data_IF_078799143558
#
_entry.id   IF_078799143558
#
_cell.length_a   1.000
_cell.length_b   1.000
_cell.length_c   1.000
_cell.angle_alpha   90.00
_cell.angle_beta   90.00
_cell.angle_gamma   90.00
#
_symmetry.space_group_name_H-M   'P 1'
#
loop_
_entity.id
_entity.type
_entity.pdbx_description
1 polymer ?
#
# COMPACT_ATOMS: atom_id res chain seq x y z
N UNK A 1 17.04 -0.58 10.14
CA UNK A 1 16.63 -0.99 8.69
C UNK A 1 16.75 0.33 8.08
N UNK A 2 17.89 0.53 7.22
CA UNK A 2 18.15 1.95 6.71
C UNK A 2 16.55 2.64 6.12
N UNK A 3 16.41 3.40 6.75
CA UNK A 3 15.52 3.52 4.97
C UNK A 3 16.03 4.45 4.28
N UNK A 4 15.62 4.10 3.07
CA UNK A 4 16.48 4.75 1.65
C UNK A 4 15.17 5.96 1.56
N UNK A 5 15.88 6.80 1.53
CA UNK A 5 14.86 8.30 0.86
C UNK A 5 14.64 8.52 -0.76
N UNK A 6 13.65 8.96 -0.57
CA UNK A 6 12.90 8.90 -1.90
C UNK A 6 12.43 7.93 -2.64
N UNK A 7 12.71 6.77 -2.46
CA UNK A 7 12.10 5.34 -2.69
C UNK A 7 11.46 4.43 -2.18
N UNK A 8 10.63 3.38 -2.63
CA UNK A 8 10.52 2.40 -1.44
C UNK A 8 10.92 1.42 -1.18
N UNK A 9 11.27 0.93 -0.12
CA UNK A 9 12.11 -0.11 0.99
C UNK A 9 11.61 -1.45 0.05
N UNK A 10 10.89 -1.71 -0.73
CA UNK A 10 10.50 -3.12 -1.40
C UNK A 10 10.24 -3.19 -2.92
N UNK A 11 10.44 -3.55 -3.24
CA UNK A 11 9.72 -3.99 -5.03
C UNK A 11 8.14 -4.30 -4.92
N UNK A 12 7.48 -4.14 -5.71
CA UNK A 12 6.02 -4.61 -5.81
C UNK A 12 5.54 -5.98 -5.94
N UNK A 13 7.33 -6.66 -6.60
CA UNK A 13 6.81 -8.25 -6.35
C UNK A 13 7.21 -8.70 -4.97
N UNK A 14 7.82 -7.84 -4.10
CA UNK A 14 8.60 -8.30 -3.23
C UNK A 14 7.58 -8.73 -1.73
N UNK A 15 6.22 -8.77 -1.97
CA UNK A 15 5.55 -9.06 -0.91
C UNK A 15 5.82 -10.41 0.07
N UNK A 16 6.65 -11.35 -0.41
CA UNK A 16 7.12 -12.28 0.43
C UNK A 16 7.79 -12.23 1.05
N UNK A 17 8.78 -10.72 1.54
CA UNK A 17 9.34 -10.17 2.52
C UNK A 17 8.96 -9.75 3.66
N UNK A 18 7.44 -9.75 3.62
CA UNK A 18 6.48 -9.77 4.86
C UNK A 18 5.21 -10.28 4.69
N UNK A 19 5.58 -11.88 5.20
CA UNK A 19 4.76 -12.73 4.91
C UNK A 19 3.62 -13.11 5.63
N UNK A 20 3.48 -12.40 6.99
CA UNK A 20 2.21 -12.05 7.47
C UNK A 20 1.75 -10.87 7.06
N UNK A 21 1.97 -9.89 6.60
CA UNK A 21 1.29 -8.76 5.80
C UNK A 21 0.62 -9.49 4.34
N UNK A 22 1.34 -10.47 3.44
CA UNK A 22 1.26 -10.98 2.87
C UNK A 22 -0.33 -11.78 2.82
N UNK A 23 0.17 -12.80 3.90
CA UNK A 23 -1.34 -14.20 4.47
C UNK A 23 -2.52 -12.77 4.58
N UNK A 24 -2.37 -12.06 5.60
CA UNK A 24 -3.48 -10.54 5.95
C UNK A 24 -3.67 -10.50 4.74
N UNK A 25 -2.88 -9.45 3.65
CA UNK A 25 -3.43 -8.90 2.26
C UNK A 25 -4.61 -10.06 1.53
N UNK A 26 -3.85 -11.40 1.97
CA UNK A 26 -4.71 -12.36 0.35
C UNK A 26 -5.97 -12.46 1.15
N UNK A 27 -5.82 -12.76 2.85
CA UNK A 27 -7.40 -13.31 3.12
C UNK A 27 -8.33 -12.49 3.62
N UNK A 28 -7.54 -11.02 3.74
CA UNK A 28 -8.72 -9.93 4.35
C UNK A 28 -7.79 -8.35 3.65
N UNK A 29 -7.52 -8.19 2.13
CA UNK A 29 -7.57 -7.25 1.39
C UNK A 29 -7.78 -5.96 1.85
N UNK A 30 -9.44 -5.82 2.11
CA UNK A 30 -10.38 -5.16 2.52
C UNK A 30 -9.63 -4.78 3.92
N UNK A 31 -9.14 -5.38 4.99
CA UNK A 31 -8.94 -5.09 6.02
C UNK A 31 -7.55 -4.20 6.28
N UNK A 32 -6.61 -4.95 5.16
CA UNK A 32 -5.30 -4.20 4.81
C UNK A 32 -5.39 -2.59 4.77
N UNK A 33 -5.97 -2.54 3.75
CA UNK A 33 -6.66 -1.12 3.08
C UNK A 33 -7.16 0.20 4.10
N UNK A 34 -7.90 -0.73 4.62
CA UNK A 34 -8.76 -0.09 6.01
C UNK A 34 -7.25 0.33 6.86
N UNK A 35 -6.53 -0.22 7.06
CA UNK A 35 -5.40 -0.30 8.15
C UNK A 35 -4.34 0.66 7.38
N UNK A 36 -4.01 0.60 6.10
CA UNK A 36 -3.06 1.41 5.94
C UNK A 36 -3.79 3.22 5.72
N UNK A 37 -5.13 3.05 5.24
CA UNK A 37 -5.97 3.68 5.45
C UNK A 37 -5.56 4.73 6.49
N UNK A 38 -6.02 3.98 7.99
CA UNK A 38 -5.64 4.39 9.43
C UNK A 38 -4.35 4.75 9.68
N UNK A 39 -3.26 4.23 9.16
CA UNK A 39 -2.16 4.74 9.49
C UNK A 39 -1.34 5.83 8.58
N UNK A 40 -2.06 5.95 7.52
CA UNK A 40 -1.81 6.95 6.94
C UNK A 40 -2.55 8.24 7.35
N UNK A 41 -3.31 8.29 8.28
CA UNK A 41 -4.29 9.45 8.87
C UNK A 41 -5.31 9.64 7.71
N UNK A 42 -6.09 8.35 6.83
CA UNK A 42 -6.48 8.77 5.81
C UNK A 42 -8.52 8.58 6.09
N UNK A 43 -9.48 9.12 5.85
CA UNK A 43 -10.92 8.36 6.16
C UNK A 43 -11.10 6.82 5.95
N UNK A 44 -10.80 6.02 6.98
CA UNK A 44 -11.03 4.47 6.98
C UNK A 44 -12.74 3.94 6.32
N UNK A 45 -13.48 5.07 6.65
CA UNK A 45 -14.77 4.61 5.66
C UNK A 45 -15.12 5.17 4.34
N UNK A 46 -14.23 5.41 3.89
CA UNK A 46 -13.91 6.48 2.23
C UNK A 46 -13.69 5.11 1.75
N UNK A 47 -12.40 4.83 2.17
CA UNK A 47 -11.54 3.46 1.38
C UNK A 47 -11.73 2.70 1.34
N UNK A 48 -12.50 2.35 2.59
CA UNK A 48 -13.44 0.99 2.89
C UNK A 48 -14.32 0.55 2.12
N UNK A 49 -15.32 1.73 1.78
CA UNK A 49 -16.55 2.01 1.01
C UNK A 49 -16.00 1.65 -0.87
N UNK A 50 -14.96 2.12 -0.91
CA UNK A 50 -14.02 2.63 -2.36
C UNK A 50 -13.33 1.03 -2.90
N UNK A 51 -12.99 0.54 -1.48
CA UNK A 51 -12.03 -1.04 -1.79
C UNK A 51 -13.71 -2.33 -1.86
N UNK A 52 -14.43 -1.65 -1.46
CA UNK A 52 -15.39 -3.06 -1.50
C UNK A 52 -16.01 -2.83 -2.89
N UNK A 53 -16.01 -1.34 -3.49
CA UNK A 53 -17.02 -1.63 -5.27
C UNK A 53 -15.98 -1.73 -6.21
N UNK A 54 -14.51 -1.20 -5.94
CA UNK A 54 -13.09 -0.88 -6.71
C UNK A 54 -12.21 -0.98 -5.62
N UNK A 55 -11.66 -2.15 -5.90
CA UNK A 55 -10.72 -2.76 -4.86
C UNK A 55 -9.61 -2.46 -5.66
N UNK A 56 -9.05 -2.06 -6.34
CA UNK A 56 -8.15 -1.39 -7.00
C UNK A 56 -7.51 -0.08 -6.93
N UNK A 57 -9.16 0.32 -7.30
CA UNK A 57 -8.41 2.04 -7.04
C UNK A 57 -8.14 2.48 -5.59
N UNK A 58 -8.70 1.58 -4.65
CA UNK A 58 -8.41 2.17 -3.09
C UNK A 58 -7.22 1.78 -2.96
N UNK A 59 -6.41 0.65 -3.19
CA UNK A 59 -5.17 0.15 -3.24
C UNK A 59 -3.82 1.07 -4.41
N UNK A 60 -4.74 1.69 -5.15
CA UNK A 60 -3.90 2.56 -5.98
C UNK A 60 -3.71 3.70 -5.44
N UNK A 61 -5.34 4.67 -4.93
CA UNK A 61 -5.07 5.81 -4.30
C UNK A 61 -4.33 5.81 -2.83
N UNK A 62 -4.23 4.72 -1.72
CA UNK A 62 -3.05 4.48 -0.70
C UNK A 62 -1.82 4.85 -0.75
N UNK A 63 -1.85 3.90 -2.12
CA UNK A 63 -0.01 3.83 -2.64
C UNK A 63 0.50 5.23 -3.13
N UNK A 64 -0.48 6.15 -4.16
CA UNK A 64 -0.10 7.27 -4.18
C UNK A 64 -0.35 8.33 -2.81
N UNK A 65 -0.85 8.01 -2.28
CA UNK A 65 -1.19 9.00 -0.67
C UNK A 65 0.48 8.30 -0.04
N UNK A 66 0.93 7.01 -0.07
CA UNK A 66 2.12 7.44 0.29
C UNK A 66 3.19 7.54 -0.43
N UNK A 67 3.17 7.38 -0.92
CA UNK A 67 4.32 8.46 -2.24
C UNK A 67 4.45 10.07 -2.17
N UNK A 68 3.23 10.54 -1.87
CA UNK A 68 3.23 12.18 -1.43
C UNK A 68 4.07 12.13 -0.63
N UNK A 69 2.88 11.61 1.17
CA UNK A 69 3.57 11.92 1.95
C UNK A 69 4.80 11.16 2.04
N UNK A 70 5.62 10.35 1.94
CA UNK A 70 6.83 10.32 1.66
C UNK A 70 7.81 10.63 1.11
N UNK A 71 7.55 11.68 -0.23
CA UNK A 71 8.36 12.20 -1.14
C UNK A 71 9.13 10.92 -2.33
N UNK A 72 8.17 9.78 -2.25
CA UNK A 72 9.12 8.50 -2.93
C UNK A 72 8.89 9.01 -4.57
N UNK A 73 9.58 8.86 -5.73
CA UNK A 73 9.63 9.43 -6.60
C UNK A 73 8.93 8.56 -7.53
N UNK A 74 7.92 8.43 -8.26
CA UNK A 74 7.02 8.17 -9.52
C UNK A 74 6.39 8.35 -10.20
N UNK A 75 5.31 7.74 -10.97
CA UNK A 75 4.55 8.11 -12.36
C UNK A 75 2.79 7.40 -11.64
N UNK A 76 2.22 8.45 -11.39
CA UNK A 76 0.30 7.69 -11.32
C UNK A 76 0.20 6.77 -12.21
N UNK A 77 0.50 6.64 -13.65
CA UNK A 77 0.26 5.60 -14.66
C UNK A 77 0.98 4.39 -14.19
N UNK A 78 2.17 4.39 -13.68
CA UNK A 78 3.10 3.06 -13.12
C UNK A 78 2.30 2.17 -11.97
N UNK A 79 1.89 3.73 -10.79
CA UNK A 79 0.77 2.99 -10.09
C UNK A 79 -0.58 2.38 -10.37
N UNK A 80 -1.04 2.74 -11.10
CA UNK A 80 -1.82 2.04 -11.97
C UNK A 80 -1.81 0.45 -12.67
N UNK A 81 -1.08 0.89 -13.11
CA UNK A 81 -0.36 -0.50 -13.71
C UNK A 81 0.26 -1.51 -12.85
N UNK A 82 0.97 -1.33 -12.10
CA UNK A 82 1.29 -1.95 -11.01
C UNK A 82 0.58 -2.65 -9.90
N UNK A 83 -0.59 -1.58 -9.67
CA UNK A 83 -1.88 -1.94 -8.88
C UNK A 83 -2.61 -2.97 -9.30
N UNK A 84 -3.08 -3.24 -10.85
CA UNK A 84 -3.81 -3.86 -11.83
C UNK A 84 -2.43 -5.01 -11.98
N UNK A 85 -1.56 -5.12 -12.05
CA UNK A 85 -0.77 -6.60 -12.26
C UNK A 85 -0.66 -7.05 -10.49
N UNK A 86 -0.28 -6.67 -9.48
CA UNK A 86 -0.81 -7.56 -8.32
C UNK A 86 -0.60 -6.48 -7.24
N UNK A 87 -2.52 -6.79 -7.13
CA UNK A 87 -3.42 -5.13 -6.14
C UNK A 87 -2.89 -6.23 -5.01
N UNK A 88 -2.63 -7.01 -4.52
CA UNK A 88 -2.20 -7.50 -3.14
C UNK A 88 -0.43 -7.54 -2.91
N UNK A 89 0.03 -7.54 -3.83
CA UNK A 89 1.65 -7.22 -3.28
C UNK A 89 1.49 -6.12 -3.41
N UNK A 90 1.42 -5.13 -4.33
CA UNK A 90 0.97 -3.69 -4.16
C UNK A 90 0.28 -2.73 -2.64
N UNK A 91 -0.53 -3.74 -2.11
CA UNK A 91 -1.30 -3.61 -0.89
C UNK A 91 0.02 -3.48 0.00
N UNK A 92 0.50 -4.66 0.50
CA UNK A 92 1.10 -5.58 1.36
C UNK A 92 2.46 -4.35 0.76
N UNK A 93 3.22 -4.05 -0.04
CA UNK A 93 4.38 -2.65 -0.18
C UNK A 93 4.01 -2.25 0.29
N UNK A 94 2.98 -1.05 0.33
CA UNK A 94 2.49 -0.15 0.64
C UNK A 94 2.47 -0.43 2.25
N UNK A 95 1.25 -1.37 2.63
CA UNK A 95 1.61 -1.17 4.11
C UNK A 95 2.91 -1.59 5.11
N UNK A 96 3.98 -2.64 4.16
CA UNK A 96 5.30 -2.53 4.74
C UNK A 96 6.08 -1.33 4.80
N UNK A 97 5.49 -0.18 3.80
CA UNK A 97 6.52 0.82 3.68
C UNK A 97 5.76 2.21 4.88
N UNK A 98 4.90 1.88 4.83
CA UNK A 98 4.06 2.95 6.02
C UNK A 98 4.77 2.16 7.56
N UNK A 99 4.94 1.12 7.26
CA UNK A 99 5.50 -0.05 8.82
C UNK A 99 7.18 0.85 8.99
N UNK A 100 7.60 0.73 8.04
CA UNK A 100 8.95 1.03 8.27
C UNK A 100 8.95 2.11 8.52
N UNK A 101 8.56 3.41 7.72
CA UNK A 101 9.26 4.84 8.48
C UNK A 101 8.05 5.51 9.35
N UNK A 102 6.68 4.78 9.90
CA UNK A 102 5.94 5.09 11.29
C UNK A 102 6.65 4.46 12.40
N UNK A 103 7.69 3.47 12.08
CA UNK A 103 8.32 2.43 13.10
C UNK A 103 7.40 1.57 13.86
N UNK A 104 6.44 0.88 12.91
CA UNK A 104 5.34 -0.02 13.98
C UNK A 104 5.88 -1.18 13.29
#
# INVERSE_FOLDING_TARGET
>A
MDVVQNEWQQGELQCFKDPMTMLFGWFCSLCLVCKNAKDLGESVPMYCCLSCFCPVVGICLLRQKTRERYGIEGDTTKDVLCSCCCSACVNCQTASEIKAREGL
#
